data_IF_673969581409
#
_entry.id   IF_673969581409
#
_cell.length_a   1.000
_cell.length_b   1.000
_cell.length_c   1.000
_cell.angle_alpha   90.00
_cell.angle_beta   90.00
_cell.angle_gamma   90.00
#
_symmetry.space_group_name_H-M   'P 1'
#
loop_
_entity.id
_entity.type
_entity.pdbx_description
1 polymer ?
#
# COMPACT_ATOMS: atom_id res chain seq x y z
N UNK A 1 0.28 9.89 13.95
CA UNK A 1 2.23 8.55 14.12
C UNK A 1 2.21 7.88 13.09
N UNK A 2 3.47 8.74 12.27
CA UNK A 2 3.98 7.33 11.51
C UNK A 2 4.58 6.24 11.62
N UNK A 3 4.15 5.14 10.74
CA UNK A 3 4.77 4.09 10.94
C UNK A 3 6.31 4.21 9.81
N UNK A 4 7.13 3.77 10.54
CA UNK A 4 8.58 3.28 9.93
C UNK A 4 8.30 1.76 9.28
N UNK A 5 7.91 1.78 7.47
CA UNK A 5 8.00 0.55 7.19
C UNK A 5 8.95 0.56 5.96
N UNK A 6 10.09 -0.32 6.71
CA UNK A 6 11.40 -0.81 5.97
C UNK A 6 11.34 -1.53 4.51
N UNK A 7 11.74 -1.18 4.08
CA UNK A 7 11.94 -1.54 2.24
C UNK A 7 12.56 -2.60 2.07
N UNK A 8 11.64 -3.86 1.54
CA UNK A 8 11.76 -5.40 1.26
C UNK A 8 12.47 -5.64 -0.26
N UNK A 9 13.76 -6.29 -0.55
CA UNK A 9 14.51 -6.42 -1.15
C UNK A 9 13.79 -6.92 -2.75
N UNK A 10 12.65 -8.04 -1.84
CA UNK A 10 11.70 -8.34 -3.33
C UNK A 10 11.15 -7.31 -3.79
N UNK A 11 10.36 -6.36 -3.57
CA UNK A 11 9.96 -5.18 -4.03
C UNK A 11 10.76 -4.51 -5.41
N UNK A 12 11.73 -4.22 -4.24
CA UNK A 12 12.81 -3.69 -5.60
C UNK A 12 13.08 -4.15 -6.78
N UNK A 13 13.47 -5.38 -6.50
CA UNK A 13 13.85 -6.30 -7.52
C UNK A 13 12.53 -6.92 -8.98
N UNK A 14 11.20 -6.63 -8.13
CA UNK A 14 10.17 -6.77 -9.05
C UNK A 14 9.81 -5.58 -9.97
N UNK A 15 10.09 -4.56 -8.80
CA UNK A 15 9.12 -3.10 -9.48
C UNK A 15 9.74 -1.88 -9.57
N UNK A 16 11.06 -2.33 -9.48
CA UNK A 16 11.87 -0.87 -9.59
C UNK A 16 12.43 0.10 -7.72
N UNK A 17 13.12 0.08 -7.81
CA UNK A 17 13.74 1.21 -6.75
C UNK A 17 12.70 2.17 -6.69
N UNK A 18 12.76 2.86 -7.84
CA UNK A 18 12.30 4.47 -7.98
C UNK A 18 10.60 4.26 -7.72
N UNK A 19 9.70 3.38 -8.09
CA UNK A 19 8.54 2.93 -7.70
C UNK A 19 7.80 2.93 -6.76
N UNK A 20 8.36 1.80 -5.67
CA UNK A 20 9.03 1.64 -4.70
C UNK A 20 8.79 2.60 -3.45
N UNK A 21 9.88 3.23 -4.06
CA UNK A 21 10.23 4.48 -2.94
C UNK A 21 8.91 5.91 -3.27
N UNK A 22 8.62 5.69 -4.48
CA UNK A 22 8.13 6.75 -4.77
C UNK A 22 6.47 6.80 -3.87
N UNK A 23 6.26 5.23 -3.67
CA UNK A 23 5.02 5.17 -3.57
C UNK A 23 5.16 5.44 -1.28
N UNK A 24 6.68 4.63 -1.01
CA UNK A 24 6.46 4.35 0.10
C UNK A 24 6.56 6.71 0.79
N UNK A 25 7.18 7.34 0.15
CA UNK A 25 7.15 8.71 0.20
C UNK A 25 6.11 9.12 0.08
N UNK A 26 5.17 8.94 -0.41
CA UNK A 26 3.83 9.24 -1.22
C UNK A 26 2.99 9.43 0.15
N UNK A 27 2.99 7.94 0.91
CA UNK A 27 1.90 7.45 1.82
C UNK A 27 2.75 8.34 3.18
N UNK A 28 4.11 8.35 3.46
CA UNK A 28 4.51 9.03 4.89
C UNK A 28 4.65 10.32 4.61
N UNK A 29 4.57 10.70 3.53
CA UNK A 29 4.64 12.28 3.57
C UNK A 29 2.54 13.23 3.70
N UNK A 30 1.90 12.38 3.07
CA UNK A 30 0.31 12.55 2.48
C UNK A 30 -0.26 12.00 3.47
N UNK A 31 -0.32 10.58 3.53
CA UNK A 31 -0.92 9.57 4.41
C UNK A 31 -1.70 8.65 2.94
N UNK A 32 -2.28 7.33 3.53
CA UNK A 32 -3.00 7.12 2.42
C UNK A 32 -4.15 7.40 2.14
N UNK A 33 -4.24 7.48 0.65
CA UNK A 33 -5.77 8.27 0.15
C UNK A 33 -6.91 7.16 0.65
N UNK A 34 -6.40 6.01 0.56
CA UNK A 34 -7.63 4.96 0.74
C UNK A 34 -6.77 3.78 1.63
N UNK A 35 -7.59 3.22 2.14
CA UNK A 35 -7.16 2.18 3.09
C UNK A 35 -8.04 0.95 2.90
N UNK A 36 -7.51 -0.42 2.37
CA UNK A 36 -8.00 -1.51 2.37
C UNK A 36 -7.81 -2.46 3.26
N UNK A 37 -8.76 -3.42 3.63
CA UNK A 37 -8.30 -4.36 4.77
C UNK A 37 -8.15 -6.08 3.70
N UNK A 38 -7.64 -6.96 4.06
CA UNK A 38 -7.46 -8.37 3.00
C UNK A 38 -9.05 -9.34 3.75
N UNK A 39 -9.49 -9.86 2.38
CA UNK A 39 -10.50 -10.31 3.27
C UNK A 39 -9.93 -11.83 3.46
N UNK A 40 -8.61 -12.02 3.44
CA UNK A 40 -8.77 -13.69 3.78
C UNK A 40 -7.31 -13.77 4.61
N UNK A 41 -6.97 -12.17 5.21
CA UNK A 41 -5.64 -12.10 6.30
C UNK A 41 -6.08 -11.02 7.16
N UNK A 42 -6.54 -10.76 8.31
CA UNK A 42 -7.16 -9.82 8.69
C UNK A 42 -6.33 -8.44 9.61
N UNK A 43 -4.96 -9.03 9.33
CA UNK A 43 -3.91 -8.09 9.73
C UNK A 43 -3.55 -7.64 8.52
N UNK A 44 -3.71 -8.12 7.31
CA UNK A 44 -3.32 -7.43 5.71
C UNK A 44 -3.92 -6.30 5.69
N UNK A 45 -2.72 -5.04 5.09
CA UNK A 45 -3.53 -3.64 4.67
C UNK A 45 -3.09 -3.44 3.49
N UNK A 46 -4.03 -2.64 2.88
CA UNK A 46 -4.06 -2.31 1.64
C UNK A 46 -4.13 -0.63 1.30
N UNK A 47 -3.08 -0.07 1.23
CA UNK A 47 -2.79 1.70 1.44
C UNK A 47 -2.32 2.20 -0.11
N UNK A 48 -3.16 3.03 -0.45
CA UNK A 48 -3.36 3.60 -1.56
C UNK A 48 -2.54 5.15 -1.72
N UNK A 49 -1.68 5.47 -2.22
CA UNK A 49 -1.41 6.75 -3.04
C UNK A 49 -1.61 7.12 -4.10
N UNK A 50 -2.10 8.54 -4.66
CA UNK A 50 -1.52 9.10 -5.67
C UNK A 50 -0.56 10.22 -6.18
N UNK A 51 0.10 9.53 -6.85
CA UNK A 51 1.88 10.19 -7.43
C UNK A 51 1.08 10.77 -8.06
N UNK A 52 2.46 12.19 -8.26
CA UNK A 52 2.56 13.10 -8.68
C UNK A 52 1.74 12.81 -10.31
N UNK A 53 2.87 12.07 -10.67
CA UNK A 53 1.89 11.90 -12.32
C UNK A 53 0.93 11.23 -12.76
N UNK A 54 -0.48 11.50 -11.32
CA UNK A 54 -1.56 11.08 -11.37
C UNK A 54 -1.87 9.05 -11.33
N UNK A 55 -0.75 8.54 -11.59
CA UNK A 55 -0.89 6.84 -11.00
C UNK A 55 -1.41 6.86 -9.43
N UNK A 56 -2.53 5.66 -9.21
CA UNK A 56 -2.04 5.13 -8.05
C UNK A 56 -1.13 4.17 -7.59
N UNK A 57 -0.37 4.09 -6.49
CA UNK A 57 0.38 3.33 -5.87
C UNK A 57 -0.01 2.61 -4.86
N UNK A 58 0.40 1.02 -4.54
CA UNK A 58 -0.37 0.59 -3.42
C UNK A 58 1.36 -0.01 -2.42
N UNK A 59 1.09 0.05 -1.40
CA UNK A 59 1.30 -0.18 -0.36
C UNK A 59 0.54 -1.41 0.45
N UNK A 60 1.57 -2.28 0.59
CA UNK A 60 0.81 -3.93 1.12
C UNK A 60 1.65 -3.79 2.67
N UNK A 61 0.65 -3.58 3.47
CA UNK A 61 1.66 -3.79 5.40
C UNK A 61 0.98 -5.00 5.83
N UNK A 62 1.80 -5.53 6.65
CA UNK A 62 0.98 -6.50 7.51
C UNK A 62 1.18 -6.46 9.08
N UNK A 63 0.13 -5.89 9.93
CA UNK A 63 0.26 -5.78 11.28
C UNK A 63 0.78 -7.41 11.89
N UNK A 64 1.80 -6.80 13.06
CA UNK A 64 2.48 -8.04 13.93
C UNK A 64 1.87 -7.82 15.32
N UNK A 65 0.82 -7.22 15.74
CA UNK A 65 0.94 -6.68 16.94
C UNK A 65 1.06 -5.48 17.02
N UNK A 66 0.98 -4.72 18.65
CA UNK A 66 1.55 -3.71 19.47
C UNK A 66 1.73 -2.42 18.87
N UNK A 67 0.88 -2.28 17.92
CA UNK A 67 0.56 -1.09 16.81
C UNK A 67 2.10 -1.37 15.65
N UNK A 68 2.96 -2.39 15.68
CA UNK A 68 4.05 -2.80 14.62
C UNK A 68 3.13 -2.99 13.70
N UNK A 69 3.57 -2.51 11.93
CA UNK A 69 3.58 -3.17 10.96
C UNK A 69 4.74 -3.26 10.01
N UNK A 70 4.76 -4.29 9.45
CA UNK A 70 5.54 -4.94 8.42
C UNK A 70 5.20 -4.45 7.31
N UNK A 71 6.53 -3.97 6.17
CA UNK A 71 6.65 -3.52 4.82
C UNK A 71 6.06 -5.29 4.26
N UNK A 72 5.38 -5.25 3.04
CA UNK A 72 5.00 -6.37 2.68
C UNK A 72 5.51 -6.32 1.16
N UNK A 73 4.96 -5.70 0.69
CA UNK A 73 5.39 -5.16 -0.79
C UNK A 73 5.06 -3.86 -1.16
N UNK A 74 5.56 -2.98 -2.12
CA UNK A 74 4.88 -1.58 -2.95
C UNK A 74 5.25 -1.82 -4.63
N UNK A 75 4.02 -1.68 -5.27
CA UNK A 75 3.67 -1.78 -6.75
C UNK A 75 2.81 -0.60 -7.20
N UNK A 76 2.76 -0.38 -8.31
CA UNK A 76 1.56 0.24 -9.25
C UNK A 76 0.85 -0.65 -9.56
N UNK A 77 -0.71 -1.06 -9.15
CA UNK A 77 -1.04 -1.97 -10.08
C UNK A 77 -1.38 -1.71 -11.33
N UNK A 78 -1.42 -2.38 -12.36
CA UNK A 78 -1.90 -2.53 -13.50
C UNK A 78 -1.19 -1.50 -13.97
N UNK A 79 -1.98 0.18 -14.89
CA UNK A 79 -1.15 0.78 -15.07
C UNK A 79 -1.52 2.36 -14.51
N UNK A 80 -1.87 1.93 -13.01
CA UNK A 80 -2.25 3.04 -11.96
C UNK A 80 -3.44 3.85 -12.75
N UNK A 81 -4.20 3.59 -12.99
CA UNK A 81 -5.28 4.59 -13.25
C UNK A 81 -6.45 3.32 -12.20
N UNK A 82 -7.35 4.80 -11.80
CA UNK A 82 -7.96 4.28 -10.56
C UNK A 82 -9.05 2.94 -11.11
N UNK A 83 -9.71 3.07 -12.33
CA UNK A 83 -10.70 2.09 -12.07
C UNK A 83 -9.57 0.60 -12.28
N UNK A 84 -8.57 0.71 -12.71
CA UNK A 84 -7.84 -0.36 -12.74
C UNK A 84 -7.34 -1.31 -11.11
N UNK A 85 -6.70 -0.32 -10.75
CA UNK A 85 -6.72 -0.15 -9.36
C UNK A 85 -7.68 -1.02 -8.03
N UNK A 86 -8.78 -0.07 -8.77
CA UNK A 86 -9.27 -0.72 -7.96
C UNK A 86 -9.92 -2.20 -8.36
N UNK A 87 -10.58 -2.66 -9.53
CA UNK A 87 -11.18 -3.59 -9.86
C UNK A 87 -9.83 -4.82 -9.08
N UNK A 88 -8.91 -4.37 -9.54
CA UNK A 88 -7.83 -5.56 -8.80
C UNK A 88 -7.44 -5.37 -7.34
N UNK A 89 -7.50 -4.35 -6.89
CA UNK A 89 -7.40 -4.57 -5.45
C UNK A 89 -9.11 -5.14 -4.60
N UNK A 90 -10.47 -4.66 -5.36
CA UNK A 90 -11.73 -5.31 -4.88
C UNK A 90 -11.70 -6.80 -5.11
N UNK A 91 -10.95 -7.66 -5.81
CA UNK A 91 -10.74 -9.31 -5.34
C UNK A 91 -10.50 -9.43 -4.40
N UNK A 92 -9.87 -9.26 -3.72
CA UNK A 92 -8.97 -9.44 -2.30
C UNK A 92 -9.27 -8.67 -1.21
N UNK A 93 -9.68 -7.49 -0.89
CA UNK A 93 -9.73 -6.42 -0.31
C UNK A 93 -11.10 -5.32 -0.08
N UNK A 94 -11.48 -5.28 1.06
CA UNK A 94 -12.40 -4.29 0.87
C UNK A 94 -12.20 -3.00 1.71
N UNK A 95 -12.98 -1.96 1.91
CA UNK A 95 -12.57 -0.64 2.12
C UNK A 95 -12.67 -0.42 3.64
N UNK A 96 -11.35 -0.18 3.98
CA UNK A 96 -10.97 -0.03 5.80
C UNK A 96 -11.29 1.58 6.18
N UNK A 97 -12.59 1.68 6.94
CA UNK A 97 -12.96 3.44 7.79
C UNK A 97 -12.27 3.24 8.77
N UNK A 98 -11.57 2.49 9.39
CA UNK A 98 -11.54 1.97 10.70
C UNK A 98 -10.10 2.89 10.99
N UNK A 99 -9.65 3.21 12.56
CA UNK A 99 -8.32 2.89 12.82
C UNK A 99 -7.15 2.09 12.24
N UNK A 100 -6.52 1.84 12.00
CA UNK A 100 -5.69 1.22 11.80
C UNK A 100 -5.00 0.90 13.30
N UNK A 101 -5.22 -0.90 13.57
CA UNK A 101 -4.72 -1.57 14.98
C UNK A 101 -2.94 -1.20 15.36
#
# INVERSE_FOLDING_TARGET
MAVAVGMNAHSITRHGISEVSAIHNCIQQNGPVMTFRSTTDPNRFYQLCQLPDGRFGMRTVQHLGEGLYKHVTSFIPKDGSWPLVREYILKFATRFTGAMP
#
